data_IF_694093124250
#
_entry.id   IF_694093124250
#
_cell.length_a   1.000
_cell.length_b   1.000
_cell.length_c   1.000
_cell.angle_alpha   90.00
_cell.angle_beta   90.00
_cell.angle_gamma   90.00
#
_symmetry.space_group_name_H-M   'P 1'
#
loop_
_entity.id
_entity.type
_entity.pdbx_description
1 polymer ?
#
# COMPACT_ATOMS: atom_id res chain seq x y z
N UNK A 1 -5.18 -1.79 -6.38
CA UNK A 1 -4.76 -2.56 -5.28
C UNK A 1 -4.44 -3.90 -5.96
N UNK A 2 -3.85 -5.21 -6.03
CA UNK A 2 -4.03 -6.56 -6.48
C UNK A 2 -3.03 -7.49 -5.96
N UNK A 3 -2.98 -8.41 -5.19
CA UNK A 3 -4.71 -9.15 -5.56
C UNK A 3 -4.87 -8.81 -3.90
N UNK A 4 -6.12 -8.79 -3.99
CA UNK A 4 -7.18 -8.31 -2.59
C UNK A 4 -7.84 -9.55 -2.26
N UNK A 5 -7.35 -10.63 -1.63
CA UNK A 5 -6.78 -10.47 -0.58
C UNK A 5 -5.44 -11.11 -1.10
N UNK A 6 -4.54 -10.87 -0.33
CA UNK A 6 -3.54 -10.94 -0.44
C UNK A 6 -2.16 -11.74 0.39
N UNK A 7 -1.40 -12.49 -0.14
CA UNK A 7 -0.24 -13.42 0.58
C UNK A 7 0.74 -12.08 1.13
N UNK A 8 1.92 -12.67 0.60
CA UNK A 8 3.01 -11.99 0.40
C UNK A 8 4.01 -10.95 -0.19
N UNK A 9 2.62 -10.26 -0.90
CA UNK A 9 3.02 -9.24 -2.16
C UNK A 9 1.70 -8.41 -2.42
N UNK A 10 1.86 -7.21 -2.39
CA UNK A 10 1.10 -6.32 -3.21
C UNK A 10 1.70 -5.53 -4.58
N UNK A 11 0.46 -5.39 -5.34
CA UNK A 11 0.96 -4.63 -6.32
C UNK A 11 -0.13 -3.55 -6.84
N UNK A 12 0.85 -2.18 -6.48
CA UNK A 12 0.10 -0.90 -6.79
C UNK A 12 0.09 -0.65 -8.55
N UNK A 13 -0.95 -0.24 -8.70
CA UNK A 13 -0.69 0.69 -10.03
C UNK A 13 -1.73 1.75 -10.17
N UNK A 14 -1.50 2.92 -10.51
CA UNK A 14 -1.92 3.95 -10.19
C UNK A 14 -1.89 4.79 -11.65
N UNK A 15 -2.51 5.40 -12.17
CA UNK A 15 -2.55 6.52 -13.04
C UNK A 15 -1.70 7.35 -13.47
N UNK A 16 -0.94 7.70 -12.07
CA UNK A 16 -0.37 9.04 -12.02
C UNK A 16 0.81 8.44 -11.06
N UNK A 17 2.29 9.09 -10.68
CA UNK A 17 3.64 9.04 -10.55
C UNK A 17 2.80 8.70 -8.90
N UNK A 18 3.83 7.66 -8.30
CA UNK A 18 3.47 7.34 -6.75
C UNK A 18 4.69 7.98 -6.19
N UNK A 19 4.36 8.63 -4.89
CA UNK A 19 5.55 9.50 -4.91
C UNK A 19 5.74 9.02 -3.51
N UNK A 20 4.72 8.78 -2.39
CA UNK A 20 4.70 8.01 -1.08
C UNK A 20 4.03 6.53 -1.31
N UNK A 21 3.96 5.94 -0.11
CA UNK A 21 3.26 4.75 0.52
C UNK A 21 3.38 4.84 1.80
N UNK A 22 1.93 4.92 2.64
CA UNK A 22 1.89 4.72 3.84
C UNK A 22 1.03 3.23 4.30
N UNK A 23 1.31 2.47 5.10
CA UNK A 23 0.24 1.20 5.49
C UNK A 23 0.11 1.19 6.69
N UNK A 24 -1.51 1.54 7.54
CA UNK A 24 -1.74 1.66 8.63
C UNK A 24 -2.46 0.16 8.82
N UNK A 25 -2.28 -0.29 10.54
CA UNK A 25 -3.85 -1.33 10.46
C UNK A 25 -4.94 -0.70 10.79
N UNK A 26 -5.81 -1.44 11.53
CA UNK A 26 -7.12 -1.30 12.09
C UNK A 26 -7.25 -0.22 13.23
N UNK A 27 -5.97 -0.40 13.58
CA UNK A 27 -5.94 0.66 15.42
C UNK A 27 -5.40 1.83 14.63
N UNK A 28 -5.28 2.36 12.92
CA UNK A 28 -4.98 3.41 12.94
C UNK A 28 -2.87 3.22 13.31
N UNK A 29 -2.04 2.14 13.68
CA UNK A 29 -0.95 2.36 13.51
C UNK A 29 -0.21 2.25 12.20
N UNK A 30 0.78 2.94 12.39
CA UNK A 30 1.66 2.64 10.93
C UNK A 30 2.37 1.53 11.15
N UNK A 31 2.18 0.95 10.10
CA UNK A 31 3.17 -0.39 10.30
C UNK A 31 4.50 -0.09 9.17
N UNK A 32 4.07 0.43 7.73
CA UNK A 32 5.01 1.04 6.62
C UNK A 32 4.96 2.11 6.02
N UNK A 33 5.97 2.82 5.99
CA UNK A 33 6.29 3.59 4.92
C UNK A 33 7.32 3.84 3.98
N UNK A 34 7.11 3.75 2.32
CA UNK A 34 8.05 3.67 1.52
C UNK A 34 7.95 5.23 0.81
N UNK A 35 8.83 5.57 0.60
CA UNK A 35 9.04 6.49 -0.04
C UNK A 35 9.96 5.81 -1.70
N UNK A 36 8.57 6.26 -2.78
CA UNK A 36 8.66 5.97 -4.18
C UNK A 36 9.41 6.91 -5.08
N UNK A 37 10.56 6.30 -5.92
CA UNK A 37 10.66 6.87 -7.10
C UNK A 37 9.71 7.69 -7.94
N UNK A 38 8.86 8.00 -7.51
CA UNK A 38 8.07 8.30 -8.93
C UNK A 38 7.84 7.57 -10.16
N UNK A 39 7.05 6.51 -9.60
CA UNK A 39 6.57 5.23 -10.48
C UNK A 39 5.32 5.09 -10.38
N UNK A 40 4.31 4.96 -11.48
CA UNK A 40 2.79 4.36 -11.27
C UNK A 40 2.87 3.08 -11.04
N UNK A 41 3.80 2.11 -10.92
CA UNK A 41 3.46 0.77 -10.46
C UNK A 41 4.54 0.46 -9.51
N UNK A 42 4.11 -0.38 -8.10
CA UNK A 42 5.08 -0.37 -7.24
C UNK A 42 4.74 -1.91 -6.65
N UNK A 43 5.50 -3.11 -6.53
CA UNK A 43 5.33 -4.18 -5.64
C UNK A 43 6.06 -3.82 -4.27
N UNK A 44 4.95 -4.56 -3.31
CA UNK A 44 5.58 -4.14 -1.74
C UNK A 44 5.13 -5.51 -1.08
N UNK A 45 6.61 -6.14 -0.74
CA UNK A 45 6.74 -6.75 0.24
C UNK A 45 5.86 -6.81 1.58
N UNK A 46 5.34 -7.62 1.70
CA UNK A 46 4.02 -7.83 3.18
C UNK A 46 4.15 -9.03 3.95
N UNK A 47 5.36 -9.69 3.69
CA UNK A 47 5.51 -11.37 4.13
C UNK A 47 5.14 -11.40 5.58
N UNK A 48 5.81 -10.35 6.09
CA UNK A 48 6.36 -9.54 7.52
C UNK A 48 5.00 -9.43 8.02
N UNK A 49 3.96 -8.74 7.57
CA UNK A 49 2.83 -8.47 8.03
C UNK A 49 1.93 -9.80 8.73
N UNK A 50 1.23 -9.20 9.70
CA UNK A 50 0.27 -10.33 10.04
C UNK A 50 -0.77 -10.27 9.62
N UNK A 51 -1.94 -11.56 9.61
CA UNK A 51 -2.96 -11.35 8.63
C UNK A 51 -4.25 -10.09 9.15
N UNK A 52 -4.77 -10.17 8.22
CA UNK A 52 -5.54 -9.29 8.65
C UNK A 52 -6.26 -8.11 8.10
N UNK A 53 -6.93 -6.78 8.22
CA UNK A 53 -6.92 -5.87 7.08
C UNK A 53 -6.18 -4.46 7.47
N UNK A 54 -6.02 -3.65 6.72
CA UNK A 54 -4.77 -2.93 6.66
C UNK A 54 -5.51 -1.92 5.32
N UNK A 55 -5.07 -0.49 5.99
CA UNK A 55 -5.36 0.69 5.15
C UNK A 55 -4.08 1.17 4.53
N UNK A 56 -3.99 1.58 3.20
CA UNK A 56 -2.97 1.37 2.81
C UNK A 56 -3.18 3.42 1.79
N UNK A 57 -2.54 4.36 2.32
CA UNK A 57 -2.42 5.14 1.52
C UNK A 57 -1.17 5.66 0.48
N UNK A 58 -1.93 6.17 -0.44
CA UNK A 58 -0.92 6.02 -1.57
C UNK A 58 -0.93 7.99 -2.07
N UNK A 59 -0.22 8.33 -1.29
CA UNK A 59 0.38 9.85 -2.42
C UNK A 59 1.06 9.80 -4.07
N UNK A 60 0.14 11.13 -4.51
CA UNK A 60 0.87 10.96 -5.64
C UNK A 60 1.18 12.53 -5.38
N UNK A 61 1.95 13.22 -6.63
CA UNK A 61 2.47 14.81 -6.92
C UNK A 61 1.10 15.55 -6.63
N UNK A 62 -0.51 14.88 -6.93
CA UNK A 62 -1.44 15.75 -6.70
C UNK A 62 -2.45 15.36 -5.90
N UNK A 63 -2.20 14.29 -5.61
CA UNK A 63 -3.56 13.61 -4.60
C UNK A 63 -3.01 12.40 -3.98
N UNK A 64 -4.46 12.17 -2.89
CA UNK A 64 -3.83 10.98 -2.04
C UNK A 64 -5.33 10.24 -1.75
N UNK A 65 -4.84 9.07 -2.14
CA UNK A 65 -5.71 8.15 -2.90
C UNK A 65 -5.70 7.04 -1.00
N UNK A 66 -7.06 6.77 -0.53
CA UNK A 66 -6.95 5.46 0.27
C UNK A 66 -7.82 4.62 0.02
N UNK A 67 -6.93 3.23 0.37
CA UNK A 67 -7.48 2.08 -0.38
C UNK A 67 -7.68 1.05 0.97
N UNK A 68 -7.99 -0.20 0.73
CA UNK A 68 -8.41 -1.18 1.41
C UNK A 68 -7.43 -2.76 1.30
N UNK A 69 -7.31 -3.12 2.19
CA UNK A 69 -6.83 -4.21 1.42
C UNK A 69 -6.36 -5.73 2.74
N UNK A 70 -6.77 -7.12 2.46
CA UNK A 70 -7.00 -8.12 3.19
C UNK A 70 -5.81 -8.82 3.15
N UNK A 71 -4.84 -9.29 4.31
CA UNK A 71 -3.33 -10.23 4.11
C UNK A 71 -4.17 -11.63 5.05
N UNK A 72 -3.57 -12.45 4.18
CA UNK A 72 -4.06 -13.91 4.77
C UNK A 72 -2.54 -14.42 4.49
#
# INVERSE_FOLDING_TARGET
IYPNPSGDVINLRAQEDITGVQIYNMSGKLITTLTTFGQPNQTIDISDFIDGMYILRIETEENVYTEKFVKR
#
